data_IF_251748602361
#
_entry.id   IF_251748602361
#
_cell.length_a   1.000
_cell.length_b   1.000
_cell.length_c   1.000
_cell.angle_alpha   90.00
_cell.angle_beta   90.00
_cell.angle_gamma   90.00
#
_symmetry.space_group_name_H-M   'P 1'
#
loop_
_entity.id
_entity.type
_entity.pdbx_description
1 polymer ?
#
# COMPACT_ATOMS: atom_id res chain seq x y z
N UNK A 1 -30.02 -4.38 -7.26
CA UNK A 1 -29.47 -4.25 -6.10
C UNK A 1 -28.91 -2.48 -6.41
N UNK A 2 -28.59 -2.00 -5.84
CA UNK A 2 -28.32 -0.81 -5.68
C UNK A 2 -26.13 -1.00 -6.16
N UNK A 3 -25.83 -0.34 -7.31
CA UNK A 3 -24.30 -0.27 -7.40
C UNK A 3 -23.69 0.23 -6.57
N UNK A 4 -23.05 0.60 -5.46
CA UNK A 4 -22.18 0.87 -4.31
C UNK A 4 -21.07 1.82 -5.21
N UNK A 5 -20.83 0.99 -6.02
CA UNK A 5 -19.50 2.07 -6.86
C UNK A 5 -19.62 2.65 -7.97
N UNK A 6 -21.33 2.98 -8.44
CA UNK A 6 -21.17 3.94 -9.85
C UNK A 6 -21.51 5.45 -8.93
N UNK A 7 -20.58 6.18 -10.25
CA UNK A 7 -20.62 7.28 -9.89
C UNK A 7 -19.40 7.76 -8.94
N UNK A 8 -18.48 6.41 -7.89
CA UNK A 8 -17.42 6.58 -7.31
C UNK A 8 -16.29 6.85 -8.37
N UNK A 9 -14.72 7.34 -7.94
CA UNK A 9 -14.03 8.00 -7.89
C UNK A 9 -12.68 6.47 -7.34
N UNK A 10 -12.23 5.96 -8.25
CA UNK A 10 -11.27 5.01 -7.86
C UNK A 10 -9.86 5.48 -8.72
N UNK A 11 -9.05 5.21 -7.57
CA UNK A 11 -7.57 5.40 -7.74
C UNK A 11 -6.78 3.88 -7.84
N UNK A 12 -6.08 3.89 -9.30
CA UNK A 12 -5.41 2.90 -9.03
C UNK A 12 -3.74 2.62 -9.06
N UNK A 13 -2.84 2.60 -8.04
CA UNK A 13 -1.50 2.52 -8.17
C UNK A 13 -0.60 0.88 -8.65
N UNK A 14 -0.04 0.90 -8.90
CA UNK A 14 0.57 -0.26 -9.71
C UNK A 14 2.13 0.07 -10.78
N UNK A 15 2.23 -1.31 -10.98
CA UNK A 15 3.28 -1.48 -12.05
C UNK A 15 2.94 -1.54 -13.46
N UNK A 16 3.22 -2.10 -14.31
CA UNK A 16 3.41 -2.02 -15.91
C UNK A 16 1.69 -2.96 -16.11
N UNK A 17 1.20 -3.67 -15.08
CA UNK A 17 0.12 -4.39 -15.42
C UNK A 17 -0.93 -3.36 -15.08
N UNK A 18 -0.79 -2.33 -14.15
CA UNK A 18 -1.69 -1.04 -14.25
C UNK A 18 -1.63 -0.02 -15.41
N UNK A 19 -0.10 -0.02 -15.48
CA UNK A 19 0.00 0.83 -16.60
C UNK A 19 -0.98 0.54 -17.96
N UNK A 20 -0.82 -0.57 -18.06
CA UNK A 20 -1.37 -1.20 -19.44
C UNK A 20 -0.26 -1.53 -20.24
N UNK A 21 0.78 -1.88 -20.04
CA UNK A 21 1.91 -2.53 -21.52
C UNK A 21 1.60 -3.50 -21.75
N UNK A 22 1.26 -3.56 -23.47
CA UNK A 22 0.98 -4.43 -24.20
C UNK A 22 -0.28 -4.90 -24.13
N UNK A 23 -1.53 -4.03 -23.72
CA UNK A 23 -2.49 -3.82 -23.35
C UNK A 23 -3.18 -2.17 -24.62
N UNK A 24 -4.21 -3.08 -25.26
CA UNK A 24 -4.88 -1.49 -25.87
C UNK A 24 -5.36 -1.20 -25.00
N UNK A 25 -5.40 0.49 -25.30
CA UNK A 25 -6.07 1.34 -24.21
C UNK A 25 -7.67 1.09 -24.38
N UNK A 26 -8.14 1.11 -23.24
CA UNK A 26 -9.25 0.74 -22.67
C UNK A 26 -10.02 -0.48 -22.09
N UNK A 27 -8.52 -1.29 -22.12
CA UNK A 27 -8.93 -2.71 -21.96
C UNK A 27 -8.20 -3.22 -20.86
N UNK A 28 -7.40 -2.46 -19.86
CA UNK A 28 -6.91 -2.54 -18.32
C UNK A 28 -8.24 -3.27 -18.07
N UNK A 29 -7.62 -4.44 -16.34
CA UNK A 29 -8.21 -4.83 -15.90
C UNK A 29 -8.99 -3.97 -15.30
N UNK A 30 -8.90 -2.50 -14.66
CA UNK A 30 -9.52 -2.14 -14.47
C UNK A 30 -10.56 -0.97 -15.19
N UNK A 31 -10.33 -0.97 -16.48
CA UNK A 31 -11.26 -0.62 -17.56
C UNK A 31 -12.43 -1.50 -17.41
N UNK A 32 -12.02 -2.64 -17.86
CA UNK A 32 -13.12 -3.50 -17.88
C UNK A 32 -13.91 -3.42 -16.15
N UNK A 33 -13.37 -3.23 -14.87
CA UNK A 33 -14.02 -3.15 -13.94
C UNK A 33 -14.85 -2.00 -13.87
N UNK A 34 -14.53 -0.49 -14.46
CA UNK A 34 -14.78 0.41 -14.09
C UNK A 34 -16.28 0.36 -15.57
N UNK A 35 -16.20 0.02 -16.02
CA UNK A 35 -17.27 -0.43 -17.19
C UNK A 35 -18.46 -1.16 -16.72
N UNK A 36 -18.22 -2.07 -15.95
CA UNK A 36 -19.11 -2.93 -15.55
C UNK A 36 -19.67 -2.39 -14.27
N UNK A 37 -18.88 -1.56 -13.49
CA UNK A 37 -18.96 -1.18 -11.96
C UNK A 37 -19.72 0.59 -11.95
N UNK A 38 -20.26 0.84 -13.15
CA UNK A 38 -19.71 2.55 -13.29
C UNK A 38 -19.13 3.51 -12.73
N UNK A 39 -18.00 3.05 -11.83
CA UNK A 39 -17.23 4.39 -11.63
C UNK A 39 -16.04 4.91 -12.39
N UNK A 40 -15.51 5.99 -12.12
CA UNK A 40 -14.18 6.58 -12.69
C UNK A 40 -13.08 5.96 -12.28
N UNK A 41 -12.40 5.48 -13.52
CA UNK A 41 -11.18 4.93 -12.71
C UNK A 41 -10.11 5.81 -13.30
N UNK A 42 -8.94 6.07 -12.27
CA UNK A 42 -7.90 6.88 -12.52
C UNK A 42 -6.26 5.90 -12.09
N UNK A 43 -5.96 5.53 -13.22
CA UNK A 43 -4.40 4.57 -12.89
C UNK A 43 -3.48 5.88 -12.95
N UNK A 44 -2.40 5.23 -11.94
CA UNK A 44 -0.98 5.90 -11.89
C UNK A 44 -0.17 4.62 -12.10
N UNK A 45 -0.36 3.61 -12.62
CA UNK A 45 0.55 2.63 -12.69
C UNK A 45 2.16 2.75 -13.74
N UNK A 46 3.02 2.72 -13.32
CA UNK A 46 4.26 2.59 -14.02
C UNK A 46 5.26 1.61 -14.02
N UNK A 47 5.59 1.40 -15.74
CA UNK A 47 5.97 0.33 -16.09
C UNK A 47 6.94 -0.03 -15.20
N UNK A 48 7.95 -0.93 -14.69
CA UNK A 48 8.76 -1.55 -13.82
C UNK A 48 8.61 -0.78 -12.27
N UNK A 49 8.27 -0.15 -11.84
CA UNK A 49 7.33 0.10 -10.33
C UNK A 49 7.23 -0.89 -10.08
N UNK A 50 8.31 -0.65 -8.37
CA UNK A 50 8.36 -1.44 -7.11
C UNK A 50 7.18 -0.97 -6.26
N UNK A 51 7.10 -1.46 -4.98
CA UNK A 51 6.73 -0.80 -4.04
C UNK A 51 6.88 0.35 -3.62
N UNK A 52 8.56 0.75 -3.52
CA UNK A 52 9.24 1.76 -3.21
C UNK A 52 8.58 3.21 -3.70
N UNK A 53 8.38 2.29 -5.31
CA UNK A 53 8.27 3.56 -6.59
C UNK A 53 6.59 3.87 -6.31
N UNK A 54 5.80 3.63 -5.48
CA UNK A 54 4.41 3.51 -5.49
C UNK A 54 4.39 4.49 -4.22
N UNK A 55 4.50 5.16 -3.73
CA UNK A 55 5.07 6.17 -2.47
C UNK A 55 5.16 7.32 -3.90
N UNK A 56 4.86 7.27 -4.31
CA UNK A 56 5.44 8.76 -5.96
C UNK A 56 3.82 8.76 -6.50
N UNK A 57 3.43 7.56 -6.93
CA UNK A 57 2.48 7.40 -7.07
C UNK A 57 1.02 7.77 -6.37
N UNK A 58 1.33 7.37 -5.23
CA UNK A 58 0.18 8.40 -4.20
C UNK A 58 0.37 9.44 -3.78
N UNK A 59 1.53 10.33 -3.98
CA UNK A 59 1.78 11.55 -4.01
C UNK A 59 1.77 12.37 -5.32
N UNK A 60 1.16 11.43 -6.47
CA UNK A 60 0.68 12.21 -7.49
C UNK A 60 -1.05 11.86 -7.75
N UNK A 61 -1.47 11.37 -6.88
CA UNK A 61 -3.13 11.23 -6.98
C UNK A 61 -3.26 12.08 -5.53
N UNK A 62 -2.86 12.17 -4.65
CA UNK A 62 -2.79 13.04 -3.26
C UNK A 62 -3.23 14.91 -3.85
N UNK A 63 -1.96 14.96 -5.38
CA UNK A 63 -2.21 16.19 -5.38
C UNK A 63 -2.99 16.30 -6.64
N UNK A 64 -3.44 15.52 -7.41
CA UNK A 64 -4.74 15.59 -8.27
C UNK A 64 -6.22 15.83 -7.70
N UNK A 65 -6.64 14.81 -6.94
CA UNK A 65 -7.69 14.12 -6.05
C UNK A 65 -7.73 14.68 -4.67
N UNK A 66 -6.62 14.95 -3.81
CA UNK A 66 -6.51 15.60 -2.70
C UNK A 66 -7.61 14.38 -2.06
N UNK A 67 -8.92 14.75 -1.13
CA UNK A 67 -9.27 13.52 -0.43
C UNK A 67 -10.94 13.38 -1.36
N UNK A 68 -11.19 13.50 -2.91
CA UNK A 68 -12.17 13.45 -3.62
C UNK A 68 -12.17 11.51 -4.20
N UNK A 69 -10.96 11.31 -3.85
CA UNK A 69 -11.04 9.74 -4.22
C UNK A 69 -11.58 8.77 -3.30
N UNK A 70 -12.80 7.84 -4.09
CA UNK A 70 -13.77 6.83 -2.71
C UNK A 70 -13.23 5.95 -2.32
N UNK A 71 -12.12 5.20 -3.38
CA UNK A 71 -11.37 4.17 -3.37
C UNK A 71 -9.83 3.83 -3.81
N UNK A 72 -8.89 3.71 -3.06
CA UNK A 72 -7.73 3.28 -3.42
C UNK A 72 -7.49 1.82 -3.76
N UNK A 73 -6.88 1.26 -5.10
CA UNK A 73 -6.52 -0.39 -5.43
C UNK A 73 -4.98 -0.05 -5.69
N UNK A 74 -3.98 -1.26 -5.03
CA UNK A 74 -3.17 -1.34 -5.07
C UNK A 74 -2.32 -2.99 -5.71
N UNK A 75 -1.84 -2.97 -6.81
CA UNK A 75 -1.41 -3.93 -7.59
C UNK A 75 0.07 -4.27 -7.89
N UNK A 76 0.84 -4.38 -7.58
CA UNK A 76 2.36 -4.14 -7.37
C UNK A 76 3.17 -5.59 -6.71
N UNK A 77 4.49 -5.63 -7.23
CA UNK A 77 5.20 -6.58 -6.25
C UNK A 77 6.03 -7.50 -6.97
N UNK A 78 5.41 -7.66 -8.53
CA UNK A 78 6.07 -8.69 -9.51
C UNK A 78 8.29 -7.98 -10.00
N UNK A 79 7.56 -6.58 -9.87
CA UNK A 79 9.71 -6.26 -9.86
C UNK A 79 9.92 -5.99 -8.97
N UNK A 80 9.51 -6.06 -7.69
CA UNK A 80 10.24 -6.55 -6.65
C UNK A 80 10.60 -7.37 -6.27
N UNK A 81 9.68 -8.71 -6.76
CA UNK A 81 10.65 -9.86 -6.50
C UNK A 81 11.56 -10.13 -8.10
N UNK A 82 11.33 -9.95 -9.13
CA UNK A 82 12.42 -9.98 -10.61
C UNK A 82 13.49 -9.36 -9.82
N UNK A 83 13.55 -8.15 -8.91
CA UNK A 83 14.86 -7.60 -9.14
C UNK A 83 15.69 -8.40 -7.72
N UNK A 84 14.98 -8.83 -7.01
CA UNK A 84 15.37 -9.34 -5.63
C UNK A 84 15.46 -8.51 -4.65
N UNK A 85 14.38 -7.68 -4.32
CA UNK A 85 14.27 -6.36 -3.45
C UNK A 85 13.92 -7.66 -2.15
N UNK A 86 15.17 -6.89 -0.94
CA UNK A 86 15.11 -7.72 0.06
C UNK A 86 13.39 -7.74 1.05
N UNK A 87 13.20 -9.34 1.49
CA UNK A 87 11.99 -8.83 2.17
C UNK A 87 11.66 -7.71 3.10
N UNK A 88 13.20 -7.53 3.98
CA UNK A 88 13.09 -6.63 5.00
C UNK A 88 12.22 -7.61 6.43
N UNK A 89 11.55 -6.51 7.47
CA UNK A 89 10.94 -6.67 8.42
C UNK A 89 9.70 -6.22 8.64
N UNK A 90 8.54 -6.35 9.32
CA UNK A 90 7.21 -5.38 9.10
C UNK A 90 7.91 -4.38 10.61
N UNK A 91 8.10 -4.98 11.53
CA UNK A 91 8.87 -3.79 12.44
C UNK A 91 10.37 -4.06 13.00
N UNK A 92 10.70 -3.03 13.39
CA UNK A 92 11.74 -2.93 14.48
C UNK A 92 10.81 -2.89 15.85
N UNK A 93 12.07 -2.91 16.88
CA UNK A 93 11.97 -3.03 17.98
C UNK A 93 12.59 -2.15 19.23
N UNK A 94 12.04 -1.00 19.74
CA UNK A 94 12.69 -0.34 20.50
C UNK A 94 12.45 -0.82 22.27
N UNK A 95 14.13 -0.84 22.86
CA UNK A 95 13.32 -0.30 24.57
C UNK A 95 12.94 1.00 25.39
N UNK A 96 11.35 0.44 25.38
CA UNK A 96 10.77 2.13 26.00
C UNK A 96 10.95 1.65 27.40
N UNK A 97 10.99 2.98 28.22
CA UNK A 97 10.34 3.32 29.56
C UNK A 97 9.48 3.75 29.95
N UNK A 98 8.37 2.98 30.45
CA UNK A 98 6.63 2.65 30.73
C UNK A 98 6.49 2.79 31.66
N UNK A 99 5.69 4.13 32.34
CA UNK A 99 4.96 4.00 33.76
C UNK A 99 4.15 3.08 33.65
N UNK A 100 4.49 1.84 34.42
CA UNK A 100 4.07 0.55 34.95
C UNK A 100 2.69 1.16 35.75
N UNK A 101 3.17 2.24 36.35
CA UNK A 101 1.54 2.65 38.07
C UNK A 101 2.21 3.75 37.79
N UNK A 102 0.74 4.39 37.89
CA UNK A 102 0.81 5.87 38.19
C UNK A 102 -0.31 6.24 39.03
N UNK A 103 0.26 7.55 39.65
CA UNK A 103 -0.66 7.95 40.56
C UNK A 103 -1.98 8.74 40.22
N UNK A 104 -3.16 8.86 41.17
CA UNK A 104 -3.86 10.07 40.33
C UNK A 104 -3.39 10.96 39.51
N UNK A 105 -2.53 11.76 39.91
CA UNK A 105 -2.04 12.98 39.31
C UNK A 105 -0.84 12.31 37.88
N UNK A 106 -1.08 11.13 37.34
CA UNK A 106 -0.74 10.86 36.56
C UNK A 106 0.92 10.70 36.22
N UNK A 107 1.96 11.00 37.70
CA UNK A 107 3.17 10.72 37.80
C UNK A 107 3.81 9.35 37.83
N UNK A 108 4.93 9.03 37.21
CA UNK A 108 4.70 7.48 37.23
C UNK A 108 5.21 7.22 38.58
N UNK A 109 4.64 6.32 39.01
CA UNK A 109 5.23 4.92 40.42
C UNK A 109 6.01 4.30 40.31
N UNK A 110 5.62 3.53 38.91
CA UNK A 110 7.11 2.51 38.49
C UNK A 110 7.23 2.74 37.13
N UNK A 111 8.33 2.67 36.93
CA UNK A 111 9.09 2.25 35.51
C UNK A 111 9.72 1.04 34.93
N UNK A 112 9.19 0.58 33.88
CA UNK A 112 9.36 -0.37 33.26
C UNK A 112 10.03 -0.32 31.88
N UNK A 113 11.06 -0.69 31.69
CA UNK A 113 11.63 -1.36 30.29
C UNK A 113 10.95 -2.34 29.59
N UNK A 114 10.30 -1.52 28.70
CA UNK A 114 9.87 -2.89 27.68
C UNK A 114 10.37 -2.99 26.37
N UNK A 115 10.14 -3.90 25.54
CA UNK A 115 10.22 -3.89 24.44
C UNK A 115 8.78 -3.47 23.27
N UNK A 116 9.22 -2.05 22.41
CA UNK A 116 7.63 -1.55 22.06
C UNK A 116 8.37 -2.30 20.37
N UNK A 117 7.07 -2.43 19.87
CA UNK A 117 7.22 -2.25 18.23
C UNK A 117 6.66 -1.56 17.40
N UNK A 118 7.61 -0.80 16.66
CA UNK A 118 7.79 0.13 15.87
C UNK A 118 7.62 -0.05 14.18
N UNK A 119 6.49 -0.24 13.71
CA UNK A 119 6.82 -0.29 11.58
C UNK A 119 8.14 0.04 11.54
N UNK A 120 9.22 -0.63 10.58
CA UNK A 120 9.98 -0.70 9.52
C UNK A 120 9.57 0.21 8.53
N UNK A 121 10.70 1.23 7.98
CA UNK A 121 10.13 1.81 6.81
C UNK A 121 11.41 2.26 6.24
N UNK A 122 12.32 1.23 6.17
CA UNK A 122 13.47 0.73 5.69
C UNK A 122 12.81 0.75 3.94
N UNK A 123 13.18 1.73 3.37
CA UNK A 123 12.64 1.83 1.75
C UNK A 123 13.34 0.91 0.73
N UNK A 124 14.71 0.23 1.59
CA UNK A 124 15.49 -0.48 0.52
C UNK A 124 14.84 -1.93 0.50
N UNK A 125 13.78 -2.05 1.35
CA UNK A 125 13.02 -3.14 1.62
C UNK A 125 11.61 -3.24 1.05
N UNK A 126 11.27 -4.94 0.89
CA UNK A 126 9.91 -4.78 0.55
C UNK A 126 8.82 -4.42 1.59
N UNK A 127 8.73 -5.24 3.19
CA UNK A 127 7.97 -4.33 4.16
C UNK A 127 8.27 -3.34 3.86
N UNK A 128 9.47 -3.17 3.89
CA UNK A 128 9.31 -1.03 5.00
C UNK A 128 9.18 -0.11 3.29
N UNK A 129 8.83 -0.65 2.08
CA UNK A 129 8.40 0.11 1.57
C UNK A 129 7.04 0.34 1.46
N UNK A 130 6.55 -1.20 1.92
CA UNK A 130 4.86 -1.36 2.17
C UNK A 130 4.13 -0.41 3.19
N UNK A 131 4.74 -0.17 4.02
CA UNK A 131 4.87 0.43 5.22
C UNK A 131 4.87 1.76 5.35
N UNK A 132 5.53 2.50 4.54
CA UNK A 132 5.83 3.82 4.29
C UNK A 132 4.61 4.13 3.52
N UNK A 133 3.82 3.01 2.32
CA UNK A 133 2.66 3.52 1.27
C UNK A 133 1.85 3.52 2.53
N UNK A 134 1.53 2.65 2.80
CA UNK A 134 0.49 2.60 3.91
C UNK A 134 -0.14 3.48 4.71
N UNK A 135 1.33 3.75 5.56
CA UNK A 135 1.23 4.56 6.25
C UNK A 135 0.79 6.12 6.17
N UNK A 136 1.54 6.22 4.83
CA UNK A 136 0.69 7.69 3.94
C UNK A 136 -0.52 7.32 3.36
N UNK A 137 -1.07 6.57 3.00
CA UNK A 137 -2.71 6.49 2.69
C UNK A 137 -3.53 6.55 3.65
N UNK A 138 -2.96 5.61 5.04
CA UNK A 138 -3.92 5.55 6.43
C UNK A 138 -3.99 6.92 6.93
N UNK A 139 -3.14 7.45 6.56
CA UNK A 139 -3.09 9.23 6.96
C UNK A 139 -3.91 9.75 6.47
N UNK A 140 -3.72 9.70 5.41
CA UNK A 140 -4.83 10.79 4.12
C UNK A 140 -5.71 10.56 3.68
N UNK A 141 -6.20 9.13 3.84
CA UNK A 141 -7.36 8.75 3.19
C UNK A 141 -8.10 7.62 4.33
N UNK A 142 -7.65 7.84 5.67
CA UNK A 142 -8.41 6.67 6.91
C UNK A 142 -9.71 6.97 6.37
N UNK A 143 -10.69 7.58 6.09
CA UNK A 143 -12.77 6.80 5.89
C UNK A 143 -12.43 6.32 4.62
N UNK A 144 -11.50 5.77 3.62
CA UNK A 144 -11.23 5.18 2.29
C UNK A 144 -10.85 4.29 2.76
N UNK A 145 -11.82 3.12 1.65
CA UNK A 145 -11.20 1.63 1.57
C UNK A 145 -10.00 1.64 0.09
N UNK A 146 -9.03 0.78 0.89
CA UNK A 146 -7.60 0.42 0.12
C UNK A 146 -7.82 -0.93 0.76
N UNK A 147 -7.49 -1.35 -1.32
CA UNK A 147 -7.23 -3.02 -1.49
C UNK A 147 -6.19 -2.84 -1.86
N UNK A 148 -5.45 -3.97 -1.14
CA UNK A 148 -4.04 -4.53 -1.87
C UNK A 148 -4.67 -5.82 -2.54
N UNK A 149 -3.71 -5.92 -3.79
CA UNK A 149 -3.71 -7.43 -4.27
C UNK A 149 -2.72 -8.03 -3.94
N UNK A 150 -2.57 -9.18 -3.91
CA UNK A 150 -1.25 -9.93 -3.51
C UNK A 150 -0.61 -10.29 -5.26
N UNK A 151 0.49 -10.16 -5.43
CA UNK A 151 1.50 -10.40 -6.69
C UNK A 151 1.25 -11.43 -7.22
N UNK A 152 0.89 -11.59 -8.92
CA UNK A 152 0.39 -12.38 -9.43
C UNK A 152 1.76 -13.40 -9.13
N UNK A 153 0.82 -14.67 -9.09
CA UNK A 153 1.79 -16.01 -8.93
C UNK A 153 2.28 -16.78 -10.30
N UNK A 154 3.92 -16.80 -10.64
CA UNK A 154 4.14 -17.40 -12.05
C UNK A 154 4.45 -18.69 -11.72
N UNK A 155 4.22 -19.52 -13.02
CA UNK A 155 4.18 -20.95 -13.05
C UNK A 155 5.50 -21.49 -13.18
N UNK A 156 6.57 -20.65 -13.14
CA UNK A 156 7.89 -20.95 -12.96
C UNK A 156 8.82 -20.07 -12.26
N UNK A 157 8.27 -19.96 -11.14
CA UNK A 157 8.94 -19.26 -10.15
C UNK A 157 8.79 -19.77 -8.86
N UNK A 158 10.24 -20.79 -8.83
CA UNK A 158 10.23 -20.99 -6.93
C UNK A 158 9.45 -20.26 -6.33
N UNK A 159 9.26 -20.39 -4.77
CA UNK A 159 8.76 -19.46 -4.33
C UNK A 159 10.19 -18.67 -3.41
N UNK A 160 9.97 -17.45 -4.14
CA UNK A 160 11.15 -16.34 -3.59
C UNK A 160 10.37 -16.05 -2.69
N UNK A 161 11.12 -15.18 -1.61
CA UNK A 161 11.15 -14.88 -0.10
C UNK A 161 9.94 -13.92 -0.52
N UNK A 162 8.99 -13.60 -1.25
CA UNK A 162 7.89 -12.86 -1.26
C UNK A 162 6.66 -13.37 -1.54
N UNK A 163 6.29 -14.52 -1.98
CA UNK A 163 5.35 -15.34 -1.35
C UNK A 163 5.12 -16.13 -0.27
N UNK A 164 5.81 -15.34 0.96
CA UNK A 164 5.06 -15.73 2.36
C UNK A 164 4.77 -14.73 2.60
#
# INVERSE_FOLDING_TARGET
MDNYWKGKTICFLGDSITEGVGVVPGERYFDFLSKELGFTACGYGVNGARYVDLYEQALRMKKEFGSNTDAIFIFAGTNDFFLNTPPGEWFNYAEEDVAALKNDDGTPLKIETRKVRQFNFDTDTYKGSINRLMSFLKHNYAEKQIFMLTPLHRAYAEFGPLNI
#
